data_IF_496136154270
#
_entry.id   IF_496136154270
#
_cell.length_a   1.000
_cell.length_b   1.000
_cell.length_c   1.000
_cell.angle_alpha   90.00
_cell.angle_beta   90.00
_cell.angle_gamma   90.00
#
_symmetry.space_group_name_H-M   'P 1'
#
loop_
_entity.id
_entity.type
_entity.pdbx_description
1 polymer ?
#
# COMPACT_ATOMS: atom_id res chain seq x y z
N UNK A 1 -9.19 -15.52 -31.63
CA UNK A 1 -9.33 -15.23 -29.75
C UNK A 1 -8.34 -16.60 -29.28
N UNK A 2 -8.47 -17.98 -29.46
CA UNK A 2 -7.72 -18.84 -28.79
C UNK A 2 -6.43 -19.09 -29.31
N UNK A 3 -6.26 -18.99 -30.55
CA UNK A 3 -5.06 -19.02 -31.30
C UNK A 3 -4.02 -18.61 -30.97
N UNK A 4 -4.47 -16.98 -30.04
CA UNK A 4 -3.06 -15.86 -29.62
C UNK A 4 -3.14 -16.61 -28.44
N UNK A 5 -4.21 -16.93 -27.84
CA UNK A 5 -3.94 -17.16 -25.81
C UNK A 5 -3.29 -18.63 -26.03
N UNK A 6 -3.23 -19.42 -27.18
CA UNK A 6 -2.07 -20.82 -27.19
C UNK A 6 -0.69 -20.27 -27.48
N UNK A 7 -0.46 -19.62 -28.60
CA UNK A 7 0.69 -18.89 -28.89
C UNK A 7 1.32 -18.45 -27.65
N UNK A 8 0.41 -17.78 -27.34
CA UNK A 8 1.41 -16.71 -26.21
C UNK A 8 1.84 -17.66 -24.64
N UNK A 9 0.80 -18.57 -24.42
CA UNK A 9 0.91 -20.17 -23.56
C UNK A 9 1.73 -20.27 -23.89
N UNK A 10 2.36 -20.97 -25.38
CA UNK A 10 3.36 -21.89 -25.72
C UNK A 10 4.92 -21.02 -25.62
N UNK A 11 4.69 -19.79 -25.36
CA UNK A 11 5.92 -19.23 -25.35
C UNK A 11 6.36 -18.60 -23.84
N UNK A 12 5.28 -18.76 -23.03
CA UNK A 12 5.31 -18.38 -21.44
C UNK A 12 6.30 -19.64 -20.97
N UNK A 13 5.39 -20.84 -21.27
CA UNK A 13 6.23 -22.34 -21.02
C UNK A 13 7.84 -22.04 -21.50
N UNK A 14 8.29 -21.72 -22.68
CA UNK A 14 8.99 -21.90 -23.01
C UNK A 14 10.32 -20.82 -22.85
N UNK A 15 9.62 -20.06 -22.22
CA UNK A 15 10.45 -18.86 -21.42
C UNK A 15 10.50 -19.16 -20.24
N UNK A 16 9.82 -20.09 -19.15
CA UNK A 16 9.95 -20.74 -18.56
C UNK A 16 10.73 -21.62 -17.94
N UNK A 17 10.73 -22.47 -19.06
CA UNK A 17 12.16 -23.41 -19.57
C UNK A 17 13.13 -23.32 -20.02
N UNK A 18 13.72 -21.56 -20.09
CA UNK A 18 15.04 -21.38 -20.75
C UNK A 18 16.01 -21.72 -19.37
N UNK A 19 17.68 -21.70 -20.01
CA UNK A 19 18.57 -22.96 -19.40
C UNK A 19 18.70 -22.56 -18.41
N UNK A 20 19.38 -21.09 -18.61
CA UNK A 20 20.78 -20.60 -17.45
C UNK A 20 19.76 -21.16 -15.72
N UNK A 21 18.78 -21.41 -15.07
CA UNK A 21 18.15 -21.25 -14.18
C UNK A 21 16.96 -22.16 -13.93
N UNK A 22 16.82 -22.76 -15.05
CA UNK A 22 15.85 -24.04 -15.10
C UNK A 22 15.33 -24.69 -13.69
N UNK A 23 16.58 -25.29 -13.43
CA UNK A 23 16.65 -26.54 -11.98
C UNK A 23 16.23 -25.66 -10.71
N UNK A 24 17.09 -24.39 -10.51
CA UNK A 24 16.71 -23.48 -9.54
C UNK A 24 15.19 -22.71 -9.37
N UNK A 25 14.73 -22.91 -10.56
CA UNK A 25 13.22 -22.42 -10.62
C UNK A 25 12.14 -23.38 -10.50
N UNK A 26 12.76 -24.44 -10.86
CA UNK A 26 12.05 -25.74 -10.87
C UNK A 26 11.68 -26.33 -9.35
N UNK A 27 13.21 -26.12 -8.18
CA UNK A 27 13.23 -26.69 -7.22
C UNK A 27 12.59 -25.41 -6.49
N UNK A 28 12.51 -24.47 -6.73
CA UNK A 28 11.72 -23.17 -5.93
C UNK A 28 10.27 -23.42 -6.17
N UNK A 29 9.91 -23.93 -7.05
CA UNK A 29 7.78 -24.09 -7.69
C UNK A 29 7.77 -25.48 -7.08
N UNK A 30 8.96 -26.28 -6.83
CA UNK A 30 8.31 -27.61 -6.09
C UNK A 30 7.96 -27.80 -4.63
N UNK A 31 9.30 -26.37 -4.10
CA UNK A 31 9.19 -26.47 -2.46
C UNK A 31 8.13 -25.44 -2.47
N UNK A 32 7.76 -24.24 -3.09
CA UNK A 32 6.81 -22.96 -2.97
C UNK A 32 5.21 -24.30 -2.94
N UNK A 33 5.43 -25.24 -3.97
CA UNK A 33 4.33 -26.22 -4.04
C UNK A 33 4.21 -26.62 -2.86
N UNK A 34 5.07 -27.42 -2.31
CA UNK A 34 5.06 -28.50 -1.46
C UNK A 34 4.24 -27.21 -0.05
N UNK A 35 5.03 -26.37 0.37
CA UNK A 35 4.97 -25.50 1.41
C UNK A 35 3.25 -25.08 1.55
N UNK A 36 2.57 -24.43 0.24
CA UNK A 36 1.07 -24.06 -0.39
C UNK A 36 0.76 -25.40 0.01
N UNK A 37 0.64 -26.24 -0.47
CA UNK A 37 0.03 -27.90 0.24
C UNK A 37 -0.03 -28.51 1.39
N UNK A 38 1.32 -28.26 2.37
CA UNK A 38 1.06 -28.09 3.32
C UNK A 38 0.35 -27.26 4.15
N UNK A 39 0.01 -25.96 3.88
CA UNK A 39 -0.52 -24.70 4.13
C UNK A 39 -2.30 -25.25 4.16
N UNK A 40 -2.63 -25.52 2.87
CA UNK A 40 -3.59 -26.39 1.98
C UNK A 40 -4.26 -27.19 3.29
N UNK A 41 -3.70 -28.24 3.44
CA UNK A 41 -4.12 -28.93 3.75
C UNK A 41 -4.26 -28.99 5.30
N UNK A 42 -3.30 -28.15 5.91
CA UNK A 42 -3.61 -27.49 7.16
C UNK A 42 -4.79 -26.77 7.61
N UNK A 43 -4.99 -26.05 6.41
CA UNK A 43 -6.69 -24.75 6.39
C UNK A 43 -7.58 -26.32 6.31
N UNK A 44 -7.33 -26.89 5.29
CA UNK A 44 -8.33 -27.86 5.40
C UNK A 44 -8.87 -28.95 6.56
N UNK A 45 -7.68 -29.12 7.30
CA UNK A 45 -7.94 -30.04 8.40
C UNK A 45 -8.71 -28.87 9.64
N UNK A 46 -8.24 -27.94 9.43
CA UNK A 46 -8.61 -26.77 10.45
C UNK A 46 -10.17 -26.42 10.31
N UNK A 47 -10.44 -26.06 8.82
CA UNK A 47 -12.14 -26.05 8.61
C UNK A 47 -12.35 -27.45 9.01
N UNK A 48 -12.45 -28.69 8.81
CA UNK A 48 -12.93 -30.04 8.66
C UNK A 48 -13.34 -30.04 10.62
N UNK A 49 -12.13 -29.77 11.19
CA UNK A 49 -11.92 -30.57 12.71
C UNK A 49 -12.62 -29.36 13.69
N UNK A 50 -11.85 -28.26 13.49
CA UNK A 50 -12.12 -26.80 14.26
C UNK A 50 -12.98 -25.58 13.54
N UNK A 51 -13.80 -25.94 12.46
CA UNK A 51 -14.13 -24.76 11.61
C UNK A 51 -15.36 -24.32 12.16
N UNK A 52 -16.24 -25.39 13.37
CA UNK A 52 -17.08 -24.32 14.32
C UNK A 52 -16.61 -23.62 15.51
N UNK A 53 -15.75 -24.50 16.22
CA UNK A 53 -15.25 -23.84 17.26
C UNK A 53 -14.28 -22.50 17.11
N UNK A 54 -13.47 -22.16 16.00
CA UNK A 54 -13.11 -21.30 15.60
C UNK A 54 -14.11 -20.35 14.98
N UNK A 55 -14.97 -20.66 14.14
CA UNK A 55 -16.50 -19.94 13.71
C UNK A 55 -16.93 -19.28 15.03
N UNK A 56 -17.16 -19.39 16.38
CA UNK A 56 -17.31 -18.89 17.61
C UNK A 56 -16.42 -18.54 18.57
N UNK A 57 -15.45 -18.84 19.01
CA UNK A 57 -14.04 -18.00 19.13
C UNK A 57 -13.65 -16.48 18.35
N UNK A 58 -14.18 -16.42 17.32
CA UNK A 58 -13.99 -15.35 16.34
C UNK A 58 -15.45 -14.67 16.41
N UNK A 59 -16.39 -14.96 16.41
CA UNK A 59 -17.59 -14.96 16.06
C UNK A 59 -17.76 -14.89 14.59
N UNK A 60 -16.94 -14.99 13.82
CA UNK A 60 -17.44 -15.53 12.64
C UNK A 60 -17.82 -16.30 11.82
N UNK A 61 -18.89 -15.93 10.78
CA UNK A 61 -19.46 -17.49 9.43
C UNK A 61 -18.09 -17.52 9.08
N UNK A 62 -18.31 -19.19 9.00
CA UNK A 62 -17.34 -19.70 7.90
C UNK A 62 -17.19 -19.20 6.53
N UNK A 63 -17.65 -18.54 5.90
CA UNK A 63 -17.97 -17.65 4.67
C UNK A 63 -17.18 -16.79 5.19
N UNK A 64 -17.40 -15.66 6.23
CA UNK A 64 -16.58 -14.42 6.53
C UNK A 64 -15.07 -15.01 6.85
N UNK A 65 -14.97 -16.35 7.64
CA UNK A 65 -13.08 -16.34 7.48
C UNK A 65 -12.53 -16.76 6.30
N UNK A 66 -13.28 -17.29 5.22
CA UNK A 66 -12.77 -17.76 3.94
C UNK A 66 -12.45 -16.36 3.04
N UNK A 67 -14.08 -15.30 3.15
CA UNK A 67 -13.65 -14.45 2.93
C UNK A 67 -12.49 -13.38 2.70
N UNK A 68 -12.15 -13.23 4.50
CA UNK A 68 -10.92 -12.39 5.18
C UNK A 68 -9.31 -13.49 4.46
N UNK A 69 -9.33 -14.79 4.27
CA UNK A 69 -8.70 -15.36 3.91
C UNK A 69 -8.29 -15.10 2.44
N UNK A 70 -9.01 -15.26 1.80
CA UNK A 70 -9.43 -14.43 0.52
C UNK A 70 -8.65 -13.61 0.25
N UNK A 71 -9.09 -12.23 1.30
CA UNK A 71 -8.87 -10.77 1.13
C UNK A 71 -7.08 -10.62 1.42
N UNK A 72 -7.01 -11.47 2.35
CA UNK A 72 -5.28 -11.57 2.90
C UNK A 72 -4.54 -11.75 1.55
N UNK A 73 -4.88 -13.02 0.99
CA UNK A 73 -4.31 -13.41 -0.41
C UNK A 73 -4.11 -12.82 -1.57
N UNK A 74 -5.38 -11.78 -1.76
CA UNK A 74 -5.66 -11.05 -2.63
C UNK A 74 -4.80 -9.53 -2.43
N UNK A 75 -4.72 -9.29 -0.72
CA UNK A 75 -3.87 -7.27 -0.75
C UNK A 75 -2.36 -8.18 -0.66
N UNK A 76 -2.14 -9.62 -0.13
CA UNK A 76 -0.62 -9.58 -0.62
C UNK A 76 0.09 -10.07 -2.49
N UNK A 77 -1.21 -10.36 -3.22
CA UNK A 77 -0.61 -10.33 -4.55
C UNK A 77 -0.98 -8.91 -5.39
N UNK A 78 -1.60 -7.95 -4.82
CA UNK A 78 -2.07 -6.79 -5.15
C UNK A 78 -0.19 -6.24 -4.79
N UNK A 79 0.11 -6.72 -3.37
CA UNK A 79 1.26 -5.67 -1.81
C UNK A 79 2.64 -6.37 -3.34
N UNK A 80 2.61 -7.13 -3.23
CA UNK A 80 3.59 -8.06 -4.18
C UNK A 80 4.13 -7.59 -5.71
N UNK A 81 3.47 -6.91 -5.95
CA UNK A 81 3.74 -6.29 -7.55
C UNK A 81 3.63 -4.55 -7.00
N UNK A 82 3.69 -4.14 -6.07
CA UNK A 82 3.88 -2.94 -5.38
C UNK A 82 5.18 -2.98 -4.94
N UNK A 83 5.52 -3.72 -4.13
CA UNK A 83 6.76 -4.21 -2.92
C UNK A 83 7.50 -5.36 -3.17
N UNK A 84 8.44 -5.01 -2.94
CA UNK A 84 9.92 -4.38 -2.30
C UNK A 84 10.08 -3.64 -3.77
N UNK A 85 9.92 -4.56 -5.28
CA UNK A 85 10.30 -3.69 -6.15
C UNK A 85 9.03 -4.04 -7.22
N UNK A 86 8.46 -2.45 -7.67
CA UNK A 86 7.50 -2.44 -9.09
C UNK A 86 7.69 -3.50 -10.21
N UNK A 87 6.65 -4.07 -10.13
CA UNK A 87 6.45 -4.90 -11.27
C UNK A 87 5.75 -4.03 -12.45
N UNK A 88 5.69 -3.37 -13.35
CA UNK A 88 5.08 -2.89 -14.90
C UNK A 88 4.36 -3.91 -15.18
N UNK A 89 3.18 -3.66 -15.93
CA UNK A 89 2.32 -4.03 -16.33
C UNK A 89 2.66 -4.56 -17.45
N UNK A 90 2.93 -5.70 -18.21
CA UNK A 90 2.99 -6.06 -19.05
C UNK A 90 2.04 -5.96 -20.12
N UNK A 91 2.30 -5.57 -21.42
CA UNK A 91 1.63 -5.36 -22.45
C UNK A 91 2.08 -6.53 -23.45
N UNK A 92 1.22 -7.47 -23.54
CA UNK A 92 1.55 -8.76 -24.20
C UNK A 92 1.06 -8.26 -25.41
N UNK A 93 -0.02 -7.87 -25.92
CA UNK A 93 0.03 -7.11 -27.08
C UNK A 93 -0.34 -6.07 -27.44
N UNK A 94 0.97 -5.79 -28.57
CA UNK A 94 0.89 -4.28 -28.65
C UNK A 94 -0.41 -3.30 -29.19
N UNK A 95 -0.06 -2.60 -29.10
CA UNK A 95 -1.54 -1.61 -29.97
C UNK A 95 -1.88 -1.32 -31.07
N UNK A 96 -0.61 -1.67 -31.80
CA UNK A 96 -0.63 -1.81 -33.39
C UNK A 96 -1.04 -2.79 -34.18
N UNK A 97 -1.37 -3.87 -32.76
CA UNK A 97 -1.87 -5.03 -33.68
C UNK A 97 -3.73 -4.82 -33.90
N UNK A 98 -3.86 -5.11 -35.15
CA UNK A 98 -5.68 -5.28 -35.20
C UNK A 98 -6.96 -6.12 -35.14
N UNK A 99 -6.73 -5.75 -33.10
CA UNK A 99 -8.05 -6.08 -32.66
C UNK A 99 -8.03 -5.24 -32.01
N UNK A 100 -9.45 -5.41 -31.50
CA UNK A 100 -10.54 -4.40 -30.56
C UNK A 100 -9.99 -4.45 -29.23
N UNK A 101 -10.12 -2.85 -28.86
CA UNK A 101 -9.35 -2.74 -27.30
C UNK A 101 -10.21 -3.85 -26.36
N UNK A 102 -11.03 -4.38 -26.34
CA UNK A 102 -11.56 -5.32 -25.86
C UNK A 102 -11.45 -6.41 -25.57
N UNK A 103 -10.84 -7.05 -26.68
CA UNK A 103 -10.69 -8.61 -27.17
C UNK A 103 -9.14 -8.21 -26.77
N UNK A 104 -8.58 -7.49 -27.27
CA UNK A 104 -7.07 -7.14 -26.38
C UNK A 104 -7.15 -7.71 -24.61
N UNK A 105 -7.59 -6.39 -24.36
CA UNK A 105 -8.10 -6.31 -22.85
C UNK A 105 -8.36 -7.82 -22.06
N UNK A 106 -9.35 -8.40 -22.83
CA UNK A 106 -9.65 -9.75 -22.36
C UNK A 106 -8.17 -11.06 -22.53
N UNK A 107 -7.46 -10.85 -23.84
CA UNK A 107 -6.96 -11.92 -24.03
C UNK A 107 -5.93 -11.83 -22.95
N UNK A 108 -5.70 -10.38 -22.78
CA UNK A 108 -4.17 -9.89 -21.69
C UNK A 108 -4.74 -10.17 -20.00
N UNK A 109 -5.90 -10.13 -19.72
CA UNK A 109 -6.57 -10.77 -18.74
C UNK A 109 -6.19 -12.00 -18.44
N UNK A 110 -6.65 -12.80 -19.59
CA UNK A 110 -6.95 -14.64 -19.52
C UNK A 110 -5.16 -14.67 -19.34
N UNK A 111 -4.34 -14.47 -20.30
CA UNK A 111 -2.91 -14.43 -19.72
C UNK A 111 -2.69 -14.20 -18.81
N UNK A 112 -2.37 -12.65 -18.03
CA UNK A 112 -2.38 -12.32 -16.51
C UNK A 112 -2.88 -13.67 -15.21
N UNK A 113 -4.42 -13.94 -15.88
CA UNK A 113 -5.03 -15.06 -15.00
C UNK A 113 -4.04 -16.06 -14.43
N UNK A 114 -3.58 -16.96 -15.53
CA UNK A 114 -2.76 -18.15 -16.13
C UNK A 114 -1.56 -18.03 -15.90
N UNK A 115 -0.85 -16.95 -14.77
CA UNK A 115 0.54 -16.51 -14.16
C UNK A 115 0.29 -17.65 -12.56
N UNK A 116 0.96 -18.06 -12.73
CA UNK A 116 1.43 -19.02 -11.63
C UNK A 116 1.09 -18.67 -9.76
N UNK A 117 1.08 -17.09 -9.79
CA UNK A 117 0.52 -16.30 -8.21
C UNK A 117 -1.12 -16.82 -8.12
N UNK A 118 -1.47 -16.09 -9.38
CA UNK A 118 -3.08 -16.04 -9.49
C UNK A 118 -3.86 -17.84 -9.67
N UNK A 119 -2.72 -18.63 -10.52
CA UNK A 119 -3.43 -20.55 -10.46
C UNK A 119 -3.09 -20.61 -9.16
N UNK A 120 -2.11 -20.27 -8.58
CA UNK A 120 -1.92 -20.88 -7.20
C UNK A 120 -2.68 -20.55 -6.09
N UNK A 121 -3.01 -19.56 -6.14
CA UNK A 121 -3.91 -19.19 -5.01
C UNK A 121 -5.53 -20.12 -5.29
N UNK A 122 -5.76 -20.33 -6.52
CA UNK A 122 -7.01 -20.75 -6.86
C UNK A 122 -6.53 -22.62 -6.43
N UNK A 123 -5.74 -22.66 -6.73
CA UNK A 123 -4.97 -24.37 -6.14
C UNK A 123 -5.15 -24.77 -4.85
N UNK A 124 -4.27 -23.56 -4.08
CA UNK A 124 -4.46 -23.68 -2.54
C UNK A 124 -5.73 -23.29 -2.31
N UNK A 125 -7.02 -23.38 -2.79
CA UNK A 125 -8.35 -23.85 -2.16
C UNK A 125 -9.03 -24.99 -2.55
N UNK A 126 -8.14 -25.65 -3.86
CA UNK A 126 -9.12 -27.06 -4.04
C UNK A 126 -8.95 -27.99 -2.95
N UNK A 127 -7.63 -27.87 -2.16
CA UNK A 127 -7.46 -29.09 -1.06
C UNK A 127 -8.91 -29.06 0.02
N UNK A 128 -9.01 -27.24 0.29
CA UNK A 128 -9.78 -27.47 1.15
C UNK A 128 -11.47 -27.48 0.97
N UNK A 129 -11.10 -27.35 -0.46
CA UNK A 129 -12.56 -27.71 -0.90
C UNK A 129 -13.06 -29.71 -1.07
N UNK A 130 -12.21 -29.94 -1.32
CA UNK A 130 -12.61 -31.83 -1.30
C UNK A 130 -12.21 -32.21 0.31
N UNK A 131 -11.45 -31.26 1.56
CA UNK A 131 -11.10 -31.91 2.82
C UNK A 131 -12.47 -31.58 3.99
N UNK A 132 -13.06 -30.15 3.67
CA UNK A 132 -14.08 -29.11 4.42
C UNK A 132 -15.19 -29.73 4.00
N UNK A 133 -16.27 -30.22 4.85
CA UNK A 133 -17.84 -30.41 4.08
C UNK A 133 -18.43 -29.11 4.21
N UNK A 134 -18.17 -28.14 5.69
CA UNK A 134 -18.38 -26.88 5.33
C UNK A 134 -17.90 -26.07 4.14
N UNK A 135 -16.67 -26.35 3.31
CA UNK A 135 -16.43 -25.67 2.25
C UNK A 135 -16.89 -26.22 0.75
N UNK A 136 -18.59 -25.33 0.39
CA UNK A 136 -19.28 -25.29 -0.59
C UNK A 136 -18.91 -25.34 -1.70
N UNK A 137 -19.28 -25.45 -2.54
CA UNK A 137 -19.24 -25.23 -3.97
C UNK A 137 -19.68 -23.41 -4.03
N UNK A 138 -20.49 -22.96 -3.85
CA UNK A 138 -20.02 -21.68 -4.14
C UNK A 138 -19.57 -20.67 -2.98
N UNK A 139 -18.78 -21.53 -2.10
CA UNK A 139 -17.44 -20.55 -1.52
C UNK A 139 -16.91 -20.96 -2.36
N UNK A 140 -16.46 -22.17 -3.09
CA UNK A 140 -15.54 -22.23 -4.28
C UNK A 140 -15.81 -21.35 -5.73
N UNK A 141 -16.91 -20.97 -6.10
CA UNK A 141 -17.07 -19.72 -6.86
C UNK A 141 -16.44 -18.37 -6.47
N UNK A 142 -17.02 -17.72 -4.91
CA UNK A 142 -16.88 -16.93 -4.18
C UNK A 142 -15.10 -16.74 -3.98
N UNK A 143 -14.46 -17.62 -3.78
CA UNK A 143 -12.53 -18.03 -4.20
C UNK A 143 -12.46 -17.12 -5.70
N UNK A 144 -13.01 -18.10 -6.06
CA UNK A 144 -12.55 -17.94 -8.08
C UNK A 144 -12.79 -16.41 -7.97
N UNK A 145 -13.85 -16.15 -8.26
CA UNK A 145 -14.32 -14.21 -8.26
C UNK A 145 -13.85 -13.35 -7.51
N UNK A 146 -13.68 -13.49 -6.84
CA UNK A 146 -12.78 -12.67 -5.78
C UNK A 146 -11.30 -12.82 -6.36
N UNK A 147 -10.71 -13.23 -7.04
CA UNK A 147 -9.22 -13.82 -7.40
C UNK A 147 -9.08 -13.09 -8.50
N UNK A 148 -10.40 -13.62 -9.28
CA UNK A 148 -10.11 -12.73 -10.92
C UNK A 148 -10.62 -11.15 -10.56
N UNK A 149 -11.53 -10.55 -9.56
CA UNK A 149 -11.94 -9.47 -9.37
C UNK A 149 -10.05 -8.65 -8.47
N UNK A 150 -9.68 -9.50 -7.59
CA UNK A 150 -8.39 -9.05 -7.26
C UNK A 150 -6.92 -8.73 -8.70
N UNK A 151 -7.74 -9.53 -9.62
CA UNK A 151 -6.49 -9.66 -10.81
C UNK A 151 -6.70 -8.36 -11.39
N UNK A 152 -8.34 -7.74 -11.33
CA UNK A 152 -8.55 -6.82 -12.28
C UNK A 152 -8.36 -5.30 -11.60
N UNK A 153 -8.48 -5.45 -10.03
CA UNK A 153 -8.27 -4.48 -9.74
C UNK A 153 -6.81 -4.04 -9.55
N UNK A 154 -5.55 -5.07 -9.45
CA UNK A 154 -4.19 -4.89 -9.86
C UNK A 154 -3.90 -4.04 -10.99
N UNK A 155 -4.21 -4.71 -12.20
CA UNK A 155 -4.73 -4.25 -13.40
C UNK A 155 -4.75 -3.09 -13.51
N UNK A 156 -6.09 -2.36 -13.44
CA UNK A 156 -6.55 -0.97 -12.86
C UNK A 156 -5.80 -0.21 -12.24
N UNK A 157 -5.23 -0.41 -11.09
CA UNK A 157 -4.43 0.10 -10.22
C UNK A 157 -3.05 0.25 -10.94
N UNK A 158 -2.24 -0.79 -11.85
CA UNK A 158 -1.36 -0.74 -12.31
C UNK A 158 -1.49 0.70 -13.23
N UNK A 159 -2.57 0.37 -14.11
CA UNK A 159 -2.34 1.76 -15.08
C UNK A 159 -2.72 2.92 -14.28
N UNK A 160 -3.44 2.93 -13.35
CA UNK A 160 -3.32 4.52 -12.49
C UNK A 160 -2.41 4.86 -12.41
N UNK A 161 -1.49 3.91 -11.92
CA UNK A 161 0.01 4.02 -11.56
C UNK A 161 0.91 4.15 -12.66
N UNK A 162 0.94 3.44 -13.57
CA UNK A 162 1.86 3.63 -14.83
C UNK A 162 1.60 4.84 -16.03
N UNK A 163 0.31 4.61 -16.34
CA UNK A 163 -0.03 5.73 -17.37
C UNK A 163 -0.58 7.05 -17.08
N UNK A 164 -0.63 7.86 -17.75
CA UNK A 164 -1.18 9.48 -17.54
C UNK A 164 -2.48 8.80 -18.06
N UNK A 165 -3.72 9.39 -17.36
CA UNK A 165 -5.39 9.06 -17.56
C UNK A 165 -5.39 10.16 -17.75
N UNK A 166 -6.31 10.04 -18.93
CA UNK A 166 -7.16 11.49 -19.41
C UNK A 166 -7.98 11.49 -18.31
N UNK A 167 -8.05 12.45 -17.08
CA UNK A 167 -9.02 12.39 -16.39
C UNK A 167 -10.04 13.61 -16.58
N UNK A 168 -9.95 14.00 -18.01
CA UNK A 168 -11.31 14.99 -18.85
C UNK A 168 -12.34 13.59 -19.76
N UNK A 169 -12.39 13.11 -19.36
CA UNK A 169 -12.78 11.90 -19.83
C UNK A 169 -13.85 11.04 -18.68
N UNK A 170 -15.29 11.38 -18.89
CA UNK A 170 -15.94 10.53 -17.87
C UNK A 170 -15.70 9.03 -17.78
N UNK A 171 -15.14 8.65 -18.68
CA UNK A 171 -15.33 6.94 -19.19
C UNK A 171 -13.97 6.66 -17.55
N UNK A 172 -13.31 7.50 -17.69
CA UNK A 172 -12.13 7.50 -16.06
C UNK A 172 -12.75 6.99 -14.90
N UNK A 173 -13.41 8.33 -14.36
CA UNK A 173 -14.48 8.43 -13.13
C UNK A 173 -15.48 7.29 -13.16
N UNK A 174 -16.49 6.60 -14.20
CA UNK A 174 -17.42 5.74 -14.19
C UNK A 174 -16.59 4.23 -14.06
N UNK A 175 -14.98 4.06 -14.70
CA UNK A 175 -14.41 3.30 -14.21
C UNK A 175 -14.11 2.65 -13.20
N UNK A 176 -13.51 3.99 -12.59
CA UNK A 176 -13.14 3.58 -10.94
C UNK A 176 -14.25 4.02 -10.22
N UNK A 177 -15.40 4.51 -10.66
CA UNK A 177 -16.61 3.97 -9.60
C UNK A 177 -16.93 3.10 -9.66
N UNK A 178 -16.96 1.91 -11.10
CA UNK A 178 -17.98 0.61 -11.06
C UNK A 178 -16.73 -0.10 -10.24
N UNK A 179 -15.55 0.45 -10.24
CA UNK A 179 -14.58 -0.73 -9.39
C UNK A 179 -14.68 -0.51 -7.96
N UNK A 180 -15.18 0.60 -7.85
CA UNK A 180 -15.46 1.01 -5.78
C UNK A 180 -16.87 0.11 -5.85
N UNK A 181 -17.77 0.08 -6.89
CA UNK A 181 -18.92 -0.16 -6.16
C UNK A 181 -19.13 -1.76 -6.74
N UNK A 182 -18.28 -2.63 -6.89
CA UNK A 182 -17.71 -4.13 -6.95
C UNK A 182 -16.78 -4.64 -5.72
N UNK A 183 -16.02 -3.14 -5.17
CA UNK A 183 -15.71 -3.23 -3.40
C UNK A 183 -16.93 -3.26 -2.34
N UNK A 184 -17.75 -2.06 -3.21
CA UNK A 184 -18.92 -2.38 -2.13
C UNK A 184 -19.33 -3.43 -1.92
N UNK A 185 -19.92 -4.28 -3.33
CA UNK A 185 -20.40 -5.89 -3.02
C UNK A 185 -19.79 -6.60 -1.88
N UNK A 186 -18.68 -6.45 -1.60
CA UNK A 186 -18.27 -7.26 -0.77
C UNK A 186 -18.79 -7.64 0.75
N UNK A 187 -19.28 -5.78 0.90
CA UNK A 187 -20.05 -6.18 2.02
C UNK A 187 -21.38 -6.88 2.14
N UNK A 188 -22.31 -6.65 1.24
CA UNK A 188 -23.55 -7.92 1.64
C UNK A 188 -23.35 -9.36 1.68
N UNK A 189 -22.55 -9.50 0.64
CA UNK A 189 -22.08 -10.75 0.71
C UNK A 189 -21.18 -11.65 2.17
N UNK A 190 -20.40 -10.34 2.57
CA UNK A 190 -19.85 -10.61 4.03
C UNK A 190 -21.19 -10.92 5.23
N UNK A 191 -21.84 -10.23 5.27
CA UNK A 191 -23.46 -9.95 5.92
C UNK A 191 -23.85 -11.18 5.87
N UNK A 192 -24.55 -11.74 4.50
CA UNK A 192 -25.46 -13.22 4.28
C UNK A 192 -24.91 -13.46 3.09
N UNK A 193 -23.85 -14.44 3.31
CA UNK A 193 -23.44 -15.27 2.33
C UNK A 193 -24.49 -16.07 1.73
N UNK A 194 -25.33 -16.81 2.74
CA UNK A 194 -26.25 -17.60 1.98
C UNK A 194 -27.39 -17.07 0.67
N UNK A 195 -27.77 -16.14 1.30
CA UNK A 195 -28.63 -15.04 0.13
C UNK A 195 -27.83 -14.33 -0.70
N UNK A 196 -27.03 -13.80 -0.74
CA UNK A 196 -25.73 -12.69 -1.69
C UNK A 196 -24.47 -13.78 -2.08
N UNK A 197 -24.18 -14.77 -2.17
CA UNK A 197 -23.36 -15.83 -3.17
C UNK A 197 -23.13 -15.34 -4.33
N UNK A 198 -23.88 -15.13 -5.09
CA UNK A 198 -24.11 -14.52 -6.76
C UNK A 198 -23.75 -13.16 -6.82
N UNK A 199 -23.44 -12.48 -6.03
CA UNK A 199 -22.66 -11.20 -6.20
C UNK A 199 -21.29 -11.16 -6.14
N UNK A 200 -20.82 -12.25 -6.00
CA UNK A 200 -19.31 -12.35 -6.38
C UNK A 200 -18.61 -12.26 -7.53
N UNK A 201 -20.30 -12.92 -8.44
CA UNK A 201 -20.13 -12.85 -10.07
C UNK A 201 -20.28 -11.75 -10.44
N UNK A 202 -20.92 -10.28 -9.87
CA UNK A 202 -21.42 -9.27 -10.47
C UNK A 202 -19.82 -8.58 -9.62
N UNK A 203 -19.21 -8.66 -8.53
CA UNK A 203 -17.94 -8.18 -8.58
C UNK A 203 -16.95 -8.48 -9.54
N UNK A 204 -16.92 -9.66 -9.96
CA UNK A 204 -16.05 -9.76 -11.26
C UNK A 204 -16.09 -8.91 -12.34
N UNK A 205 -17.60 -9.26 -12.70
CA UNK A 205 -17.74 -8.32 -14.00
C UNK A 205 -17.85 -6.80 -13.90
N UNK A 206 -18.02 -6.32 -12.85
CA UNK A 206 -18.01 -4.61 -12.23
C UNK A 206 -16.27 -4.50 -12.50
N UNK A 207 -15.66 -5.51 -12.09
CA UNK A 207 -14.31 -4.99 -11.74
C UNK A 207 -13.55 -4.74 -13.50
N UNK A 208 -13.94 -6.19 -14.41
CA UNK A 208 -13.72 -6.28 -15.47
C UNK A 208 -14.18 -5.02 -16.55
N UNK A 209 -15.05 -4.55 -16.30
CA UNK A 209 -15.64 -3.40 -16.98
C UNK A 209 -14.81 -2.01 -16.40
N UNK A 210 -14.93 -1.72 -15.09
CA UNK A 210 -14.16 -0.85 -14.61
C UNK A 210 -12.79 -0.54 -14.80
N UNK A 211 -11.84 -2.20 -14.85
CA UNK A 211 -10.28 -2.00 -15.43
C UNK A 211 -10.70 -1.77 -16.48
N UNK A 212 -11.36 -1.94 -17.64
CA UNK A 212 -11.64 -1.72 -19.17
C UNK A 212 -11.94 -0.54 -19.68
N UNK A 213 -12.93 0.34 -18.57
CA UNK A 213 -12.94 1.72 -18.70
C UNK A 213 -11.40 2.64 -18.47
N UNK A 214 -10.83 2.10 -17.27
CA UNK A 214 -9.66 2.78 -17.18
C UNK A 214 -8.55 2.63 -17.89
N UNK A 215 -8.47 1.67 -18.65
CA UNK A 215 -7.33 1.29 -19.78
C UNK A 215 -7.74 2.06 -20.67
N UNK A 216 -8.66 2.17 -21.23
CA UNK A 216 -9.20 2.87 -22.37
C UNK A 216 -8.91 4.27 -22.67
N UNK A 217 -9.10 4.91 -21.17
CA UNK A 217 -8.63 6.38 -20.91
C UNK A 217 -7.05 6.79 -20.49
N UNK A 218 -6.36 5.71 -20.87
CA UNK A 218 -5.02 5.42 -20.49
C UNK A 218 -4.24 6.47 -21.85
N UNK A 219 -3.63 7.68 -21.76
CA UNK A 219 -2.73 8.43 -22.68
C UNK A 219 -1.33 7.22 -22.98
N UNK A 220 -0.77 6.95 -23.78
CA UNK A 220 0.61 6.22 -23.57
C UNK A 220 1.62 7.56 -23.51
N UNK A 221 2.36 6.46 -22.81
CA UNK A 221 3.78 7.62 -22.36
C UNK A 221 4.27 7.91 -23.57
N UNK A 222 4.55 7.42 -24.40
CA UNK A 222 4.99 7.64 -25.50
C UNK A 222 4.76 8.55 -26.90
N UNK A 223 3.11 8.87 -26.49
CA UNK A 223 2.71 10.32 -27.32
C UNK A 223 3.32 11.42 -26.39
N UNK A 224 3.43 11.50 -25.19
CA UNK A 224 3.79 13.14 -24.80
C UNK A 224 5.29 12.89 -24.90
N UNK A 225 6.18 12.03 -25.26
CA UNK A 225 7.90 12.17 -25.60
C UNK A 225 8.11 12.50 -26.71
N UNK A 226 7.27 12.79 -27.75
CA UNK A 226 7.06 13.75 -28.78
C UNK A 226 6.90 15.18 -28.35
N UNK A 227 6.07 16.18 -27.38
CA UNK A 227 6.45 17.21 -27.24
C UNK A 227 7.29 17.55 -26.36
N UNK A 228 8.67 17.47 -26.71
CA UNK A 228 9.75 18.35 -25.96
C UNK A 228 9.29 20.22 -25.02
N UNK A 229 8.59 20.51 -25.43
CA UNK A 229 8.21 21.97 -25.20
C UNK A 229 7.41 22.16 -23.89
N UNK A 230 6.75 21.79 -23.16
CA UNK A 230 6.28 21.68 -21.89
C UNK A 230 5.29 21.11 -20.93
N UNK A 231 6.96 20.60 -19.75
CA UNK A 231 6.21 19.42 -19.56
C UNK A 231 6.07 20.17 -17.65
N UNK A 232 4.69 20.63 -17.69
CA UNK A 232 4.65 21.19 -16.49
C UNK A 232 4.12 20.21 -15.69
N UNK A 233 5.52 19.83 -14.83
CA UNK A 233 5.08 18.51 -13.67
C UNK A 233 4.52 18.99 -12.75
N UNK A 234 3.20 18.45 -12.68
CA UNK A 234 2.68 18.55 -11.13
C UNK A 234 3.43 18.22 -10.23
N UNK A 235 3.59 18.79 -9.07
CA UNK A 235 4.32 18.16 -7.73
C UNK A 235 3.84 17.22 -6.88
N UNK A 236 3.39 16.86 -7.35
CA UNK A 236 2.59 15.66 -6.70
C UNK A 236 2.92 14.26 -7.82
N UNK A 237 2.37 14.56 -8.48
CA UNK A 237 2.99 13.10 -9.82
C UNK A 237 5.01 13.35 -9.58
N UNK A 238 5.84 14.39 -9.22
CA UNK A 238 7.20 14.34 -9.15
C UNK A 238 7.08 13.43 -7.78
N UNK A 239 6.44 14.12 -6.80
CA UNK A 239 6.66 12.96 -5.39
C UNK A 239 6.11 11.74 -5.86
N UNK A 240 5.08 11.24 -6.12
CA UNK A 240 4.73 9.94 -6.26
C UNK A 240 5.77 9.04 -7.28
N UNK A 241 6.76 9.73 -8.52
CA UNK A 241 7.55 9.08 -8.96
C UNK A 241 9.07 8.87 -8.38
N UNK A 242 9.40 10.12 -7.59
CA UNK A 242 10.36 9.65 -6.76
C UNK A 242 10.67 8.74 -5.32
N UNK A 243 8.99 8.26 -5.36
CA UNK A 243 8.61 7.65 -4.06
C UNK A 243 9.06 6.40 -4.66
N UNK A 244 8.83 6.18 -6.23
CA UNK A 244 8.16 4.93 -6.58
C UNK A 244 9.35 4.44 -6.97
N UNK A 245 10.20 5.10 -7.64
CA UNK A 245 11.20 4.65 -8.30
C UNK A 245 12.39 4.44 -7.26
N UNK A 246 12.18 5.24 -6.05
CA UNK A 246 13.38 4.38 -4.89
C UNK A 246 12.97 2.97 -3.83
N UNK A 247 13.49 2.17 -3.94
CA UNK A 247 13.51 0.93 -3.51
C UNK A 247 13.46 1.12 -1.65
N UNK A 248 14.55 1.86 -1.62
CA UNK A 248 14.67 1.63 0.06
C UNK A 248 13.46 3.13 0.40
N UNK A 249 13.23 3.58 -0.06
CA UNK A 249 11.89 4.67 0.46
C UNK A 249 10.87 3.91 0.65
N UNK A 250 10.31 3.29 -0.76
CA UNK A 250 9.47 2.00 -0.82
C UNK A 250 8.98 1.17 0.45
N UNK A 251 10.50 0.49 0.29
CA UNK A 251 10.16 -0.44 1.25
C UNK A 251 10.51 -0.06 2.75
N UNK A 252 10.69 0.62 3.56
CA UNK A 252 10.58 1.47 4.36
C UNK A 252 9.42 2.32 4.54
N UNK A 253 8.45 2.51 3.70
CA UNK A 253 7.02 2.66 3.44
C UNK A 253 6.58 1.47 3.94
N UNK A 254 6.79 0.92 3.22
CA UNK A 254 5.65 -0.59 3.55
C UNK A 254 5.81 -0.97 5.01
N UNK A 255 7.39 -1.27 5.41
CA UNK A 255 7.55 -1.60 6.62
C UNK A 255 6.75 -0.85 7.88
N UNK A 256 6.77 0.45 7.50
CA UNK A 256 5.44 1.59 8.46
C UNK A 256 4.06 1.30 8.45
N UNK A 257 3.44 0.98 6.91
CA UNK A 257 2.42 0.57 6.96
C UNK A 257 1.91 -0.39 8.04
N UNK A 258 2.81 -1.47 7.38
CA UNK A 258 2.49 -2.95 7.88
C UNK A 258 2.66 -2.89 9.68
N UNK A 259 3.71 -2.18 10.17
CA UNK A 259 3.93 -1.81 11.46
C UNK A 259 2.51 -1.48 12.22
N UNK A 260 2.03 -0.26 11.68
CA UNK A 260 1.05 0.30 12.33
C UNK A 260 -0.34 -0.69 11.88
N UNK A 261 -0.64 -1.26 11.09
CA UNK A 261 -1.91 -2.35 10.94
C UNK A 261 -1.79 -3.50 12.01
N UNK A 262 -0.34 -3.90 11.93
CA UNK A 262 -0.19 -4.70 13.46
C UNK A 262 -0.85 -4.24 14.30
N UNK A 263 -0.42 -2.81 14.85
CA UNK A 263 -0.36 -2.47 15.69
C UNK A 263 -2.05 -2.04 16.14
N UNK A 264 -3.03 -1.77 14.97
CA UNK A 264 -4.62 -1.45 15.04
C UNK A 264 -5.31 -2.86 15.10
N UNK A 265 -4.13 -3.93 14.12
CA UNK A 265 -4.98 -5.68 14.94
C UNK A 265 -4.83 -5.63 15.93
N UNK A 266 -3.66 -5.89 17.05
CA UNK A 266 -3.40 -6.12 18.50
C UNK A 266 -4.20 -4.82 19.43
N UNK A 267 -4.61 -3.58 18.91
CA UNK A 267 -5.64 -2.82 19.94
C UNK A 267 -6.70 -3.57 19.61
N UNK A 268 -7.36 -3.59 18.65
CA UNK A 268 -8.82 -4.56 17.89
C UNK A 268 -8.69 -5.79 19.00
N UNK A 269 -7.51 -6.61 18.83
CA UNK A 269 -7.71 -7.50 19.87
C UNK A 269 -7.77 -8.17 21.19
N UNK A 270 -7.05 -6.66 22.20
CA UNK A 270 -6.75 -6.19 22.98
C UNK A 270 -8.29 -5.72 23.43
N UNK A 271 -9.33 -4.83 22.71
CA UNK A 271 -10.50 -4.34 22.96
C UNK A 271 -11.35 -5.73 23.33
N UNK A 272 -11.23 -6.68 22.75
CA UNK A 272 -12.05 -8.04 22.58
C UNK A 272 -12.46 -8.56 24.47
N UNK A 273 -10.76 -8.46 24.79
CA UNK A 273 -10.78 -9.12 26.19
C UNK A 273 -10.80 -8.26 27.19
N UNK A 274 -10.59 -6.82 27.05
CA UNK A 274 -11.52 -6.09 28.24
C UNK A 274 -12.76 -5.24 28.17
N UNK A 275 -13.31 -5.98 29.32
CA UNK A 275 -14.55 -5.94 29.21
C UNK A 275 -15.74 -4.54 29.38
N UNK A 276 -14.77 -3.43 29.55
CA UNK A 276 -14.95 -2.36 29.76
C UNK A 276 -14.55 -1.27 28.40
N UNK A 277 -15.66 -0.56 27.65
CA UNK A 277 -14.72 0.62 26.44
C UNK A 277 -14.11 1.42 27.30
N UNK A 278 -14.11 1.90 28.53
CA UNK A 278 -13.14 2.55 29.19
C UNK A 278 -11.82 2.32 29.52
N UNK A 279 -12.03 1.52 29.91
CA UNK A 279 -10.23 0.61 30.31
C UNK A 279 -9.63 0.44 28.57
N UNK A 280 -10.52 0.34 27.70
CA UNK A 280 -9.84 -0.27 26.55
C UNK A 280 -9.53 1.73 25.89
N UNK A 281 -9.73 2.63 25.75
CA UNK A 281 -9.20 3.30 25.35
C UNK A 281 -7.97 3.84 26.36
N UNK A 282 -7.60 3.18 27.50
CA UNK A 282 -6.42 3.29 28.35
C UNK A 282 -5.22 2.77 27.69
N UNK A 283 -5.39 2.50 26.11
CA UNK A 283 -4.15 1.39 26.00
C UNK A 283 -3.20 2.31 25.61
N UNK A 284 -2.22 2.37 26.18
CA UNK A 284 -0.81 3.20 25.59
C UNK A 284 -0.34 2.95 24.52
N UNK A 285 -0.92 1.87 23.73
CA UNK A 285 -0.39 1.43 21.94
C UNK A 285 -1.43 2.35 21.10
N UNK A 286 -2.52 3.19 21.63
CA UNK A 286 -2.99 4.25 21.18
C UNK A 286 -2.16 5.41 20.11
N UNK A 287 -1.32 5.98 21.30
CA UNK A 287 -0.36 6.48 21.11
C UNK A 287 0.90 5.81 19.90
N UNK A 288 0.89 4.97 19.19
CA UNK A 288 1.67 4.32 18.28
C UNK A 288 0.51 4.49 17.23
N UNK A 289 -0.32 3.67 17.08
CA UNK A 289 -1.39 3.47 16.46
C UNK A 289 -2.01 4.63 15.11
N UNK A 290 -2.64 5.57 15.76
CA UNK A 290 -3.64 6.12 15.94
C UNK A 290 -2.64 7.87 14.96
N UNK A 291 -1.51 8.39 15.14
CA UNK A 291 -1.09 9.36 14.69
C UNK A 291 -0.06 8.53 13.80
N UNK A 292 0.69 9.62 13.21
CA UNK A 292 1.36 8.99 11.85
C UNK A 292 2.76 9.08 12.57
N UNK A 293 3.21 8.42 13.38
CA UNK A 293 4.09 8.62 14.20
C UNK A 293 5.46 7.65 13.42
N UNK A 294 5.05 6.44 13.28
CA UNK A 294 5.98 5.89 12.31
C UNK A 294 6.41 6.04 10.95
N UNK A 295 5.96 6.91 10.19
CA UNK A 295 6.03 7.44 8.82
C UNK A 295 7.41 8.36 9.42
N UNK A 296 7.20 9.32 10.45
CA UNK A 296 7.91 10.81 10.80
C UNK A 296 9.32 9.89 11.36
N UNK A 297 9.40 8.92 11.90
CA UNK A 297 10.20 8.49 12.98
C UNK A 297 11.52 7.69 12.03
N UNK A 298 10.64 6.95 11.01
CA UNK A 298 11.24 5.97 10.20
C UNK A 298 11.72 6.46 8.99
N UNK A 299 11.46 7.58 8.41
CA UNK A 299 11.08 7.97 6.98
C UNK A 299 11.49 9.56 6.85
N UNK A 300 10.42 10.26 6.84
CA UNK A 300 10.63 11.41 7.25
C UNK A 300 11.15 12.54 7.64
N UNK A 301 11.78 12.01 9.00
CA UNK A 301 12.94 12.67 9.75
C UNK A 301 14.69 12.80 8.80
N UNK A 302 14.39 11.83 8.25
CA UNK A 302 15.60 11.32 7.86
C UNK A 302 15.66 11.38 5.58
N UNK A 303 14.17 12.24 5.26
CA UNK A 303 14.03 11.65 3.64
C UNK A 303 14.91 11.74 2.64
N UNK A 304 15.82 13.38 2.89
CA UNK A 304 16.95 13.57 2.10
C UNK A 304 18.25 12.17 2.04
N UNK A 305 18.30 11.00 3.52
CA UNK A 305 19.55 10.28 3.76
C UNK A 305 19.10 9.14 2.63
N UNK A 306 17.31 9.04 2.39
CA UNK A 306 17.16 8.02 1.00
C UNK A 306 16.91 8.36 -0.12
N UNK A 307 16.95 10.18 -0.36
CA UNK A 307 17.02 10.64 -2.48
C UNK A 307 18.40 11.64 -1.91
N UNK A 308 19.59 11.17 -1.84
CA UNK A 308 20.81 11.74 -1.83
C UNK A 308 21.05 12.78 -3.12
N UNK A 309 20.69 11.42 -4.56
CA UNK A 309 20.68 11.89 -5.74
C UNK A 309 20.03 13.10 -6.08
N UNK A 310 18.58 12.77 -5.88
CA UNK A 310 17.20 13.64 -5.82
C UNK A 310 17.90 15.19 -5.21
N UNK A 311 18.56 14.89 -3.78
CA UNK A 311 18.83 16.37 -3.30
C UNK A 311 19.93 16.75 -4.25
N UNK A 312 21.16 16.26 -4.24
CA UNK A 312 22.34 17.00 -4.76
C UNK A 312 22.17 17.14 -6.29
N UNK A 313 20.81 16.98 -7.04
CA UNK A 313 20.25 17.56 -8.65
C UNK A 313 19.73 19.32 -8.20
N UNK A 314 19.07 19.29 -7.10
CA UNK A 314 18.19 20.46 -7.01
C UNK A 314 19.24 21.62 -6.45
N UNK A 315 20.71 20.75 -5.32
CA UNK A 315 21.65 21.81 -5.23
C UNK A 315 22.01 22.05 -6.50
N UNK A 316 22.49 21.30 -7.34
CA UNK A 316 23.29 21.70 -8.59
C UNK A 316 22.45 22.48 -9.84
N UNK A 317 21.16 22.72 -9.49
CA UNK A 317 20.28 23.38 -10.62
C UNK A 317 19.95 24.67 -10.08
N UNK A 318 19.07 24.73 -8.74
CA UNK A 318 18.63 25.82 -8.13
C UNK A 318 18.96 26.40 -6.82
N UNK A 319 19.14 25.33 -5.87
CA UNK A 319 19.98 25.19 -4.45
C UNK A 319 19.12 26.11 -3.87
N UNK A 320 17.43 26.28 -4.16
CA UNK A 320 16.42 27.22 -3.67
C UNK A 320 15.85 26.03 -2.13
N UNK A 321 16.22 26.78 -1.37
CA UNK A 321 14.62 26.15 -0.31
C UNK A 321 13.17 25.74 -0.15
N UNK A 322 13.16 26.53 -1.32
CA UNK A 322 11.41 26.39 -1.81
C UNK A 322 11.22 24.92 -2.82
N UNK A 323 12.07 24.88 -3.61
CA UNK A 323 12.62 23.14 -4.55
C UNK A 323 12.47 22.08 -3.30
N UNK A 324 13.58 22.19 -2.36
CA UNK A 324 13.61 21.04 -1.34
C UNK A 324 11.82 20.65 -0.53
N UNK A 325 11.49 22.17 -0.06
CA UNK A 325 10.30 21.98 0.53
C UNK A 325 9.14 21.42 -0.29
N UNK A 326 8.97 21.71 -1.70
CA UNK A 326 8.23 21.33 -2.66
C UNK A 326 8.09 19.35 -2.95
N UNK A 327 9.36 19.10 -2.69
CA UNK A 327 9.92 17.84 -3.27
C UNK A 327 9.27 17.06 -1.87
N UNK A 328 9.53 17.21 -0.75
CA UNK A 328 9.50 17.02 0.59
C UNK A 328 8.08 16.97 0.52
N UNK A 329 7.17 17.72 0.43
CA UNK A 329 5.79 18.27 0.51
C UNK A 329 5.16 16.96 -0.06
N UNK A 330 5.60 16.87 -1.78
CA UNK A 330 4.96 16.27 -3.07
C UNK A 330 5.15 14.48 -2.21
N UNK A 331 6.73 14.01 -1.52
CA UNK A 331 6.25 13.04 -1.60
C UNK A 331 5.40 12.17 -0.13
N UNK A 332 5.14 13.41 0.90
CA UNK A 332 5.04 13.08 2.23
C UNK A 332 3.48 12.78 1.71
N UNK A 333 2.82 13.92 1.31
CA UNK A 333 1.17 14.21 0.72
C UNK A 333 0.46 12.52 0.83
N UNK A 334 1.03 11.39 -0.24
CA UNK A 334 0.74 10.24 -0.61
C UNK A 334 0.50 9.29 0.67
N UNK A 335 1.62 9.24 1.59
CA UNK A 335 1.79 8.35 2.67
C UNK A 335 0.61 8.61 3.59
N UNK A 336 0.51 10.07 3.74
CA UNK A 336 -0.19 10.62 5.04
C UNK A 336 -1.26 10.32 4.55
N UNK A 337 -1.97 10.62 3.39
CA UNK A 337 -3.42 10.20 3.15
C UNK A 337 -3.77 8.72 3.36
N UNK A 338 -2.96 7.68 2.96
CA UNK A 338 -3.06 6.99 3.39
C UNK A 338 -3.45 6.19 4.75
N UNK A 339 -2.54 6.85 5.64
CA UNK A 339 -1.99 6.45 6.81
C UNK A 339 -3.20 7.33 7.35
N UNK A 340 -4.08 8.72 7.42
CA UNK A 340 -4.74 8.94 7.87
C UNK A 340 -6.17 8.17 7.19
N UNK A 341 -6.31 7.55 6.12
CA UNK A 341 -7.68 6.81 6.10
C UNK A 341 -7.47 5.45 7.04
N UNK A 342 -6.43 4.50 7.04
CA UNK A 342 -6.18 3.82 7.86
C UNK A 342 -6.82 4.08 9.79
N UNK A 343 -5.94 5.19 9.93
CA UNK A 343 -6.30 5.60 10.89
C UNK A 343 -8.09 6.18 11.30
N UNK A 344 -8.48 6.85 10.26
CA UNK A 344 -10.04 6.86 10.36
C UNK A 344 -11.31 6.23 10.66
N UNK A 345 -10.50 5.14 9.69
CA UNK A 345 -11.47 3.94 9.56
C UNK A 345 -11.29 3.27 11.03
N UNK A 346 -9.97 2.56 11.16
CA UNK A 346 -9.84 2.06 12.61
C UNK A 346 -10.90 3.20 13.80
N UNK A 347 -10.51 4.74 13.73
CA UNK A 347 -11.15 5.32 15.13
C UNK A 347 -12.81 5.45 14.78
N UNK A 348 -13.38 5.31 13.84
CA UNK A 348 -14.74 5.24 13.59
C UNK A 348 -15.28 3.52 14.21
N UNK A 349 -14.51 2.73 13.54
CA UNK A 349 -14.97 1.53 14.14
C UNK A 349 -14.89 0.90 15.25
N UNK A 350 -13.98 2.02 16.18
CA UNK A 350 -13.42 1.61 17.70
C UNK A 350 -14.26 2.55 18.63
N UNK A 351 -14.91 3.50 18.02
CA UNK A 351 -15.67 4.59 18.32
C UNK A 351 -14.91 5.51 19.24
N UNK A 352 -13.74 5.75 18.62
CA UNK A 352 -12.58 6.67 19.40
C UNK A 352 -13.40 8.41 19.38
N UNK A 353 -13.72 8.93 20.36
CA UNK A 353 -14.03 10.58 19.92
C UNK A 353 -13.19 10.89 19.10
N UNK A 354 -13.46 11.79 18.28
CA UNK A 354 -13.61 12.51 17.19
C UNK A 354 -12.68 13.26 17.53
N UNK A 355 -12.85 14.16 18.38
CA UNK A 355 -12.04 15.08 18.57
C UNK A 355 -10.91 15.64 18.95
N UNK A 356 -10.30 14.06 19.93
CA UNK A 356 -9.28 13.76 20.44
C UNK A 356 -8.62 12.90 19.60
N UNK A 357 -9.03 12.25 18.23
CA UNK A 357 -8.56 12.00 17.10
C UNK A 357 -7.93 12.79 16.09
N UNK A 358 -8.77 13.89 15.77
CA UNK A 358 -8.33 14.78 14.61
C UNK A 358 -7.86 15.91 15.20
N UNK A 359 -7.66 16.07 16.24
CA UNK A 359 -6.95 17.02 17.46
C UNK A 359 -5.25 16.87 17.47
N UNK A 360 -5.36 15.03 17.40
CA UNK A 360 -3.67 14.93 17.91
C UNK A 360 -3.18 14.34 16.38
N UNK A 361 -4.01 14.04 15.94
CA UNK A 361 -3.86 13.78 13.89
C UNK A 361 -2.70 14.85 13.31
N UNK A 362 -3.91 15.96 13.75
CA UNK A 362 -3.77 17.25 13.12
C UNK A 362 -2.26 17.82 13.51
N UNK A 363 -2.56 17.94 14.75
CA UNK A 363 -1.21 18.47 15.42
C UNK A 363 0.20 18.03 15.78
N UNK A 364 0.02 16.45 14.97
CA UNK A 364 1.18 15.85 14.99
C UNK A 364 1.40 15.59 13.43
N UNK A 365 1.16 16.06 12.36
CA UNK A 365 0.91 15.90 11.10
C UNK A 365 1.71 17.72 11.15
N UNK A 366 0.99 18.30 11.35
CA UNK A 366 1.91 20.06 11.35
C UNK A 366 3.11 20.00 12.06
N UNK A 367 3.25 19.59 12.95
CA UNK A 367 4.38 19.81 14.16
C UNK A 367 5.59 18.65 13.24
N UNK A 368 5.39 17.58 13.23
CA UNK A 368 6.17 16.50 12.86
C UNK A 368 6.62 16.58 11.24
N UNK A 369 5.51 17.52 10.35
CA UNK A 369 6.09 17.30 9.15
C UNK A 369 6.79 18.49 8.69
N UNK A 370 7.09 20.05 9.58
CA UNK A 370 8.24 21.02 9.79
C UNK A 370 9.11 20.12 10.32
N UNK A 371 9.07 20.07 11.44
CA UNK A 371 10.10 19.11 12.31
C UNK A 371 11.00 17.85 11.39
N UNK A 372 10.06 16.84 11.02
CA UNK A 372 10.84 16.14 9.58
C UNK A 372 12.07 16.64 8.85
N UNK A 373 11.15 17.48 8.58
CA UNK A 373 12.49 18.02 6.94
C UNK A 373 13.11 18.95 7.58
N UNK A 374 13.03 19.47 9.31
CA UNK A 374 14.33 20.13 9.81
C UNK A 374 15.45 18.77 10.58
N UNK A 375 14.45 17.81 10.47
CA UNK A 375 16.03 16.69 10.97
C UNK A 375 16.43 15.77 9.94
N UNK A 376 15.91 15.98 8.41
CA UNK A 376 16.22 15.48 7.53
C UNK A 376 17.73 16.76 6.36
N UNK A 377 17.20 18.01 7.29
CA UNK A 377 18.64 18.25 7.04
C UNK A 377 19.98 18.95 7.79
N UNK A 378 19.45 18.84 8.71
CA UNK A 378 20.12 19.28 10.50
C UNK A 378 21.18 18.13 10.88
N UNK A 379 20.24 16.87 10.26
CA UNK A 379 20.57 15.08 10.98
C UNK A 379 20.90 14.70 9.91
N UNK A 380 20.35 14.58 8.52
CA UNK A 380 21.04 13.46 7.83
C UNK A 380 21.67 12.49 8.41
N UNK A 381 21.31 11.14 7.54
CA UNK A 381 21.98 9.66 8.04
C UNK A 381 22.33 9.48 6.51
N UNK A 382 23.41 8.95 5.94
CA UNK A 382 23.56 7.96 4.78
C UNK A 382 22.64 6.84 5.30
N UNK A 383 21.47 6.25 4.01
CA UNK A 383 20.92 4.82 3.77
C UNK A 383 21.65 4.36 3.17
N UNK A 384 22.69 3.88 3.43
CA UNK A 384 23.85 2.93 2.37
C UNK A 384 23.37 1.68 1.85
N UNK A 385 22.48 0.89 3.19
CA UNK A 385 22.58 -0.59 2.69
C UNK A 385 21.59 -1.20 1.73
N UNK A 386 21.22 -2.33 1.64
CA UNK A 386 20.47 -2.77 0.69
C UNK A 386 19.12 -3.57 1.28
N UNK A 387 19.25 -3.65 2.82
CA UNK A 387 18.32 -3.80 3.58
C UNK A 387 17.87 -3.03 4.67
N UNK A 388 16.78 -3.29 5.87
CA UNK A 388 16.81 -2.54 7.14
C UNK A 388 17.66 -2.96 8.01
N UNK A 389 18.23 -2.45 8.22
CA UNK A 389 19.70 -2.97 9.12
C UNK A 389 19.25 -2.23 10.65
N UNK A 390 18.50 -2.97 11.62
CA UNK A 390 18.17 -2.34 12.57
C UNK A 390 19.23 -2.15 13.59
N UNK A 391 20.32 -2.31 13.42
CA UNK A 391 22.42 -2.06 14.28
C UNK A 391 22.54 -1.27 13.78
N UNK A 392 22.11 -0.07 13.18
CA UNK A 392 23.28 1.17 12.86
C UNK A 392 21.65 2.41 12.06
N UNK A 393 20.87 2.48 12.85
CA UNK A 393 19.71 3.60 12.71
C UNK A 393 19.28 3.88 11.30
N UNK A 394 18.90 4.18 10.27
CA UNK A 394 18.80 5.05 9.11
C UNK A 394 18.04 5.95 9.40
N UNK A 395 17.73 6.51 10.44
CA UNK A 395 17.16 7.36 11.04
C UNK A 395 18.03 7.98 12.56
N UNK A 396 17.96 9.62 12.81
CA UNK A 396 18.72 9.88 13.99
C UNK A 396 17.80 9.65 15.61
N UNK A 397 18.03 9.04 16.38
CA UNK A 397 17.55 8.64 17.93
C UNK A 397 16.98 10.00 18.06
N UNK A 398 17.94 11.29 18.36
CA UNK A 398 17.31 12.23 18.52
C UNK A 398 16.25 12.67 17.91
N UNK A 399 15.94 12.88 16.72
CA UNK A 399 14.77 13.06 16.16
C UNK A 399 13.53 12.24 16.35
N UNK A 400 13.83 10.75 15.99
CA UNK A 400 12.86 10.04 16.61
C UNK A 400 11.99 10.11 17.96
N UNK A 401 12.79 10.27 19.05
CA UNK A 401 12.88 10.36 20.29
C UNK A 401 11.86 12.00 20.68
N UNK A 402 12.12 13.00 19.52
CA UNK A 402 11.48 14.30 19.74
C UNK A 402 10.30 14.03 19.29
N UNK A 403 9.80 13.64 18.05
CA UNK A 403 8.77 13.27 17.39
C UNK A 403 8.26 12.30 18.06
N UNK A 404 8.54 11.39 19.13
CA UNK A 404 7.95 10.69 20.06
C UNK A 404 7.39 11.35 20.94
N UNK A 405 8.14 12.18 21.41
CA UNK A 405 8.09 13.05 22.67
C UNK A 405 7.03 14.20 22.46
N UNK A 406 7.10 14.91 21.29
CA UNK A 406 5.88 15.44 20.61
C UNK A 406 4.78 14.87 20.48
N UNK A 407 4.51 13.74 19.85
CA UNK A 407 3.05 13.15 19.78
C UNK A 407 2.57 12.61 21.36
N UNK A 408 3.23 12.33 22.24
CA UNK A 408 3.11 11.82 23.78
C UNK A 408 2.61 13.59 24.35
N UNK A 409 3.19 14.09 23.97
CA UNK A 409 2.28 15.26 24.46
C UNK A 409 0.84 15.99 23.40
N UNK A 410 0.84 15.81 22.86
CA UNK A 410 -0.63 15.76 22.29
C UNK A 410 -1.22 14.69 22.92
N UNK A 411 -1.17 13.12 22.71
CA UNK A 411 -1.73 12.04 23.48
C UNK A 411 -2.09 12.51 24.87
N UNK A 412 -1.75 13.78 25.14
CA UNK A 412 -2.49 14.43 26.54
C UNK A 412 -3.84 14.96 26.68
N UNK A 413 -4.36 15.33 25.12
CA UNK A 413 -5.65 15.99 24.72
C UNK A 413 -6.77 14.51 25.01
N UNK A 414 -6.30 13.29 25.53
CA UNK A 414 -7.26 12.31 25.87
C UNK A 414 -7.63 12.56 27.41
N UNK A 415 -6.60 13.35 28.22
CA UNK A 415 -7.04 13.58 29.90
C UNK A 415 -7.92 14.99 29.71
N UNK A 416 -7.82 16.02 28.88
CA UNK A 416 -8.51 16.59 28.72
C UNK A 416 -8.73 17.70 27.52
N UNK A 417 -9.44 18.17 26.64
CA UNK A 417 -9.91 18.83 25.90
C UNK A 417 -9.60 20.46 25.81
N UNK A 418 -9.23 20.84 27.17
CA UNK A 418 -8.20 22.02 27.53
C UNK A 418 -6.65 21.64 26.58
N UNK A 419 -6.03 20.57 26.59
CA UNK A 419 -4.99 20.68 25.98
C UNK A 419 -5.04 20.42 24.33
N UNK A 420 -6.11 20.65 23.90
CA UNK A 420 -6.48 20.98 22.24
C UNK A 420 -5.66 22.62 22.01
N UNK A 421 -5.42 23.34 23.43
CA UNK A 421 -4.89 24.60 23.06
C UNK A 421 -2.99 23.99 23.30
N UNK A 422 -2.35 22.97 22.72
CA UNK A 422 -0.91 22.59 22.67
C UNK A 422 -1.31 22.64 20.50
N UNK A 423 -2.22 22.99 20.18
CA UNK A 423 -2.31 22.69 18.61
C UNK A 423 -1.46 23.91 17.76
N UNK A 424 -2.45 25.40 18.61
CA UNK A 424 -1.73 26.76 18.31
C UNK A 424 -0.08 26.49 18.71
N UNK A 425 0.36 25.79 19.93
CA UNK A 425 1.70 26.20 20.10
C UNK A 425 2.52 25.38 19.13
N UNK A 426 1.51 24.10 18.99
CA UNK A 426 2.35 23.49 17.97
C UNK A 426 2.92 24.19 16.68
N UNK A 427 1.68 24.73 15.98
CA UNK A 427 1.72 25.26 14.72
C UNK A 427 2.62 26.89 15.06
N UNK A 428 2.96 27.81 16.11
CA UNK A 428 3.71 28.50 16.23
C UNK A 428 5.00 27.97 16.59
N UNK A 429 5.68 26.64 16.97
CA UNK A 429 7.01 25.36 17.12
C UNK A 429 6.98 25.44 15.20
N UNK A 430 6.58 25.00 14.47
CA UNK A 430 6.73 24.57 13.11
C UNK A 430 6.90 25.96 12.54
N UNK A 431 6.43 27.06 13.04
CA UNK A 431 5.94 28.19 11.84
C UNK A 431 7.66 28.72 12.60
N UNK A 432 8.17 28.61 13.34
CA UNK A 432 9.62 28.63 13.85
C UNK A 432 10.54 28.37 13.47
N UNK A 433 10.62 26.51 13.39
CA UNK A 433 11.35 25.82 12.48
C UNK A 433 11.56 26.36 11.50
N UNK A 434 10.72 26.45 10.65
CA UNK A 434 10.06 26.41 9.21
C UNK A 434 10.98 27.89 9.15
N UNK A 435 10.77 29.39 9.36
CA UNK A 435 11.38 30.03 9.58
C UNK A 435 13.13 30.11 9.84
N UNK A 436 13.59 29.45 10.25
CA UNK A 436 14.93 29.12 11.09
C UNK A 436 15.97 28.23 9.75
N UNK A 437 14.84 27.13 9.11
CA UNK A 437 15.45 26.29 7.94
C UNK A 437 16.19 27.26 6.91
N UNK A 438 14.73 28.06 6.65
CA UNK A 438 14.44 29.02 5.26
C UNK A 438 15.75 29.72 5.31
N UNK A 439 16.36 30.49 6.44
CA UNK A 439 16.85 31.34 5.98
C UNK A 439 18.35 30.52 6.58
N UNK A 440 18.54 29.73 7.64
CA UNK A 440 20.13 28.63 7.41
C UNK A 440 20.34 27.52 6.32
N UNK A 441 19.48 27.48 5.57
CA UNK A 441 19.71 26.68 4.64
C UNK A 441 21.08 27.00 3.32
N UNK A 442 21.35 28.28 3.27
CA UNK A 442 22.05 28.70 2.58
C UNK A 442 23.37 28.02 3.04
N UNK A 443 23.37 28.34 4.87
CA UNK A 443 25.13 27.52 4.84
C UNK A 443 24.90 26.05 5.31
N UNK A 444 24.28 25.79 5.77
CA UNK A 444 23.51 24.56 6.38
C UNK A 444 23.80 23.26 5.14
N UNK A 445 23.87 23.45 3.49
CA UNK A 445 23.61 22.67 2.43
C UNK A 445 25.43 21.83 2.12
N UNK A 446 26.28 22.71 2.60
CA UNK A 446 27.07 22.20 2.65
C UNK A 446 27.74 21.28 3.71
N UNK A 447 27.39 21.07 5.29
CA UNK A 447 27.01 20.21 5.77
C UNK A 447 26.53 18.96 5.32
N UNK A 448 25.16 19.26 4.72
CA UNK A 448 24.39 18.14 4.73
C UNK A 448 24.93 17.50 3.18
N UNK A 449 25.73 18.32 2.36
CA UNK A 449 26.55 17.29 1.61
C UNK A 449 27.75 16.45 2.56
N UNK A 450 28.05 17.22 3.47
CA UNK A 450 29.72 16.01 3.73
C UNK A 450 29.26 14.81 4.01
N UNK A 451 27.76 15.09 5.09
CA UNK A 451 27.43 14.27 5.97
C UNK A 451 26.74 12.90 5.06
N UNK A 452 26.39 13.24 3.99
CA UNK A 452 25.66 12.26 2.95
C UNK A 452 26.73 11.77 2.02
N UNK A 453 27.49 12.66 1.55
CA UNK A 453 28.78 11.71 0.67
C UNK A 453 30.00 11.89 1.25
N UNK A 454 30.71 12.59 2.00
CA UNK A 454 32.04 12.17 2.22
C UNK A 454 32.02 11.50 3.44
N UNK A 455 31.18 11.06 4.59
CA UNK A 455 31.34 10.13 5.64
C UNK A 455 30.41 8.83 5.65
N UNK A 456 30.57 8.29 3.95
CA UNK A 456 29.83 7.41 4.04
C UNK A 456 30.59 5.85 3.70
#
# INVERSE_FOLDING_TARGET
MFRIIFILLGEQIKYFFRKEQLWIRLLVAFFVSIISLIYSIGLGFGLKVGGKAISEEFGLTIPQLIMVIIGLVGATNILSHFFPTYRPKKKWIPVIFPMSGFQRFTIEVVVDFLNLLYLGSIFFFIVPFFMAEAFTWQLMLLVVFYNLFVLLALRAFQTLFQEQINWSNFKAYAGIATILIGVLTIIPTAIDFETYWWLSFITFYLGKIGAFLIEITAVGKKEEQASVGQLEYNSIQLGRALMWNNKKLRTSLLVSFVLKVLFLIFLSVQSRFVPSQQDFMHGYLMFFALPPITLFTYIFNNLFGYLRETWLTIQKTTASFKDLFTIYSSILIIPLLVDFMISLVYAIYQKVDLVFFLGMYIGCVIFNFIGGLLWSIYFPRPVVKKGINLKGGQTSPISSFAIMGSTLLLFTIKLSHWFLLLIPLYILAAWLMYIAMRDDYKNKHYQLYEKLFKKS
#
